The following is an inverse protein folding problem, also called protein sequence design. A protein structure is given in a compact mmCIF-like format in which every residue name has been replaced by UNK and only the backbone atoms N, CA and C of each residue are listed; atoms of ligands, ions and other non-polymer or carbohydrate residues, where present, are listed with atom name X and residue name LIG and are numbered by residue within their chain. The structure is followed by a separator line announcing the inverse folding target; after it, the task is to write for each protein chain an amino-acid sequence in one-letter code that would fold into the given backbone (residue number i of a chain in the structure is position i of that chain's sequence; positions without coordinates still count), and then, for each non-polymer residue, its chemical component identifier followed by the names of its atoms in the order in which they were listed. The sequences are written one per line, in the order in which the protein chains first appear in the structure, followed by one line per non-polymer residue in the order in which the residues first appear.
data_IF_083687315810
#
_entry.id   IF_083687315810
#
_cell.length_a   1.000
_cell.length_b   1.000
_cell.length_c   1.000
_cell.angle_alpha   90.00
_cell.angle_beta   90.00
_cell.angle_gamma   90.00
#
_symmetry.space_group_name_H-M   'P 1'
#
loop_
_entity.id
_entity.type
_entity.pdbx_description
1 polymer ?
#
# COMPACT_ATOMS: atom_id res chain seq x y z
N UNK A 1 -39.29 46.04 -23.40
CA UNK A 1 -39.15 45.51 -21.95
C UNK A 1 -38.27 45.17 -21.01
N UNK A 2 -36.92 45.50 -21.56
CA UNK A 2 -36.51 46.51 -20.03
C UNK A 2 -36.40 45.47 -18.64
N UNK A 3 -35.14 44.97 -18.36
CA UNK A 3 -34.80 44.41 -17.16
C UNK A 3 -34.29 45.76 -15.92
N UNK A 4 -34.08 45.60 -14.48
CA UNK A 4 -32.66 44.88 -14.11
C UNK A 4 -33.06 43.65 -13.14
N UNK A 5 -31.72 42.74 -12.92
CA UNK A 5 -30.77 43.01 -12.31
C UNK A 5 -30.59 43.19 -10.27
N UNK A 6 -30.09 42.31 -9.42
CA UNK A 6 -29.33 43.30 -8.18
C UNK A 6 -28.58 42.07 -8.59
N UNK A 7 -27.46 42.65 -7.98
CA UNK A 7 -25.86 42.16 -7.37
C UNK A 7 -25.54 42.16 -5.98
N UNK A 8 -24.84 41.52 -5.79
CA UNK A 8 -24.34 41.16 -4.00
C UNK A 8 -25.06 41.08 -3.11
N UNK A 9 -24.61 40.45 -2.19
CA UNK A 9 -23.64 40.11 -0.67
C UNK A 9 -22.93 38.94 -0.03
N UNK A 10 -22.04 38.79 -0.25
CA UNK A 10 -20.93 37.86 0.76
C UNK A 10 -21.34 38.24 2.07
N UNK A 11 -21.51 37.46 3.66
CA UNK A 11 -20.97 37.96 4.83
C UNK A 11 -19.79 37.06 4.85
N UNK A 12 -18.44 36.84 5.20
CA UNK A 12 -17.67 36.51 6.26
C UNK A 12 -17.78 36.33 7.54
N UNK A 13 -17.61 35.41 8.01
CA UNK A 13 -17.39 34.54 9.89
C UNK A 13 -18.50 34.68 10.43
N UNK A 14 -18.90 33.07 10.47
CA UNK A 14 -19.04 32.60 11.99
C UNK A 14 -18.95 30.98 12.05
N UNK A 15 -17.99 30.71 12.86
CA UNK A 15 -17.55 29.60 13.10
C UNK A 15 -18.60 29.78 14.65
N UNK A 16 -19.29 28.46 14.81
CA UNK A 16 -19.74 27.99 16.23
C UNK A 16 -20.24 26.98 16.45
N UNK A 17 -19.95 25.80 16.63
CA UNK A 17 -20.79 24.82 17.54
C UNK A 17 -21.91 23.75 16.38
N UNK A 18 -21.96 23.15 16.42
CA UNK A 18 -22.72 21.62 16.64
C UNK A 18 -22.60 20.27 15.87
N UNK A 19 -21.72 19.51 16.27
CA UNK A 19 -21.88 18.15 15.77
C UNK A 19 -21.46 17.48 16.65
N UNK A 20 -22.29 17.29 17.54
CA UNK A 20 -21.75 15.72 18.36
C UNK A 20 -22.30 14.78 17.90
N UNK A 21 -21.73 13.90 17.13
CA UNK A 21 -21.68 12.28 17.02
C UNK A 21 -21.27 11.35 17.60
N UNK A 22 -22.27 10.62 18.23
CA UNK A 22 -21.56 9.23 19.48
C UNK A 22 -20.14 8.55 19.04
N UNK A 23 -19.55 9.30 20.33
CA UNK A 23 -18.54 8.14 20.54
C UNK A 23 -18.48 7.07 21.43
N UNK A 24 -18.66 5.85 20.85
CA UNK A 24 -19.11 4.70 21.77
C UNK A 24 -17.78 4.19 22.63
N UNK A 25 -18.08 4.06 23.94
CA UNK A 25 -17.18 4.38 24.64
C UNK A 25 -16.58 2.74 25.19
N UNK A 26 -16.37 2.31 24.07
CA UNK A 26 -15.62 0.79 24.32
C UNK A 26 -13.98 0.57 23.33
N UNK A 27 -13.61 1.86 23.04
CA UNK A 27 -12.00 1.98 22.75
C UNK A 27 -11.22 1.40 23.70
N UNK A 28 -10.91 0.42 24.42
CA UNK A 28 -9.50 0.11 25.35
C UNK A 28 -9.03 1.26 25.15
N UNK A 29 -7.99 2.18 26.68
CA UNK A 29 -7.15 2.67 26.52
C UNK A 29 -5.90 1.93 25.71
N UNK A 30 -6.27 2.90 24.07
CA UNK A 30 -4.02 1.81 23.93
C UNK A 30 -3.13 3.30 24.74
N UNK A 31 -2.02 2.39 24.97
CA UNK A 31 -1.56 3.02 26.22
C UNK A 31 -0.86 3.72 25.13
N UNK A 32 -0.56 5.13 25.90
CA UNK A 32 -0.76 6.59 25.50
C UNK A 32 1.13 6.77 25.03
N UNK A 33 1.60 5.55 25.94
CA UNK A 33 3.21 5.37 25.77
C UNK A 33 3.83 5.88 24.45
N UNK A 34 4.34 7.15 24.40
CA UNK A 34 5.78 7.49 23.34
C UNK A 34 5.39 7.01 21.87
N UNK A 35 3.52 7.11 21.57
CA UNK A 35 3.58 7.08 19.80
C UNK A 35 4.06 8.25 19.26
N UNK A 36 4.36 9.67 19.67
CA UNK A 36 5.11 10.62 18.95
C UNK A 36 6.22 10.37 18.86
N UNK A 37 7.20 9.85 20.12
CA UNK A 37 9.01 9.34 19.34
C UNK A 37 8.82 8.30 18.29
N UNK A 38 7.98 7.41 18.44
CA UNK A 38 8.19 5.96 17.30
C UNK A 38 8.01 6.89 15.89
N UNK A 39 7.38 7.60 15.75
CA UNK A 39 7.02 8.46 14.02
C UNK A 39 8.54 9.61 13.60
N UNK A 40 9.03 10.01 14.72
CA UNK A 40 9.52 10.99 14.92
C UNK A 40 11.37 10.91 15.24
N UNK A 41 11.61 9.56 15.29
CA UNK A 41 12.82 8.74 15.03
C UNK A 41 13.51 9.18 13.73
N UNK A 42 14.09 9.95 13.57
CA UNK A 42 14.24 10.05 12.23
C UNK A 42 15.86 9.64 12.04
N UNK A 43 16.11 8.33 10.75
CA UNK A 43 16.96 8.27 9.90
C UNK A 43 16.79 9.96 9.13
N UNK A 44 18.06 11.20 8.98
CA UNK A 44 17.62 12.04 8.53
C UNK A 44 18.56 11.12 7.21
N UNK A 45 17.38 10.78 6.16
CA UNK A 45 17.97 10.75 5.11
C UNK A 45 18.37 11.57 4.22
N UNK A 46 19.76 11.94 3.56
CA UNK A 46 20.10 13.38 3.11
C UNK A 46 18.97 14.01 2.42
N UNK A 47 18.42 14.88 1.87
CA UNK A 47 17.85 15.40 1.10
C UNK A 47 18.02 15.09 -0.54
N UNK A 48 19.22 14.71 -1.14
CA UNK A 48 19.66 14.34 -2.72
C UNK A 48 19.37 13.15 -2.53
N UNK A 49 17.91 12.05 -1.61
CA UNK A 49 17.69 10.63 -1.60
C UNK A 49 15.74 10.99 -2.07
N UNK A 50 15.69 11.93 -2.07
CA UNK A 50 14.28 11.87 -1.63
C UNK A 50 13.74 12.26 -2.96
N UNK A 51 13.71 12.09 -4.48
CA UNK A 51 12.68 12.17 -5.62
C UNK A 51 11.40 12.20 -5.14
N UNK A 52 10.85 11.69 -4.45
CA UNK A 52 9.44 11.30 -4.64
C UNK A 52 8.97 12.21 -3.26
N UNK A 53 8.14 13.29 -3.37
CA UNK A 53 7.46 14.02 -2.78
C UNK A 53 5.65 13.45 -2.25
N UNK A 54 5.69 12.35 -1.28
CA UNK A 54 4.37 11.92 -1.09
C UNK A 54 3.08 13.28 -0.42
N UNK A 55 1.95 12.63 -0.95
CA UNK A 55 1.16 13.70 -0.66
C UNK A 55 0.95 13.45 1.28
N UNK A 56 0.64 14.70 1.61
CA UNK A 56 0.54 14.24 3.15
C UNK A 56 -0.58 13.21 3.42
N UNK A 57 -1.75 13.39 2.81
CA UNK A 57 -2.78 12.67 2.99
C UNK A 57 -3.09 11.93 1.32
N UNK A 58 -4.03 10.88 1.50
CA UNK A 58 -4.92 10.48 0.14
C UNK A 58 -6.12 11.69 0.14
N UNK A 59 -6.13 11.89 -1.31
CA UNK A 59 -7.14 13.02 -1.93
C UNK A 59 -8.59 12.49 -1.47
N UNK A 60 -8.59 11.29 -0.59
CA UNK A 60 -10.24 10.65 -0.61
C UNK A 60 -10.38 10.12 0.91
N UNK A 61 -11.33 10.41 1.75
CA UNK A 61 -11.58 9.99 3.05
C UNK A 61 -10.97 8.70 2.83
N UNK A 62 -10.46 7.87 4.10
CA UNK A 62 -9.94 6.66 4.50
C UNK A 62 -11.20 5.53 4.68
N UNK A 63 -12.25 6.14 5.10
CA UNK A 63 -13.79 5.76 5.06
C UNK A 63 -14.19 4.97 3.97
N UNK A 64 -13.88 6.18 2.86
CA UNK A 64 -14.14 5.57 1.28
C UNK A 64 -13.34 4.53 0.44
N UNK A 65 -12.05 4.16 1.11
CA UNK A 65 -11.06 3.51 0.61
C UNK A 65 -11.77 2.01 1.00
N UNK A 66 -12.55 2.08 2.28
CA UNK A 66 -12.83 0.45 2.85
C UNK A 66 -14.26 0.32 2.19
N UNK A 67 -14.67 1.45 1.50
CA UNK A 67 -16.20 1.34 0.50
C UNK A 67 -15.92 0.47 -0.82
N UNK A 68 -14.86 0.31 -0.95
CA UNK A 68 -14.43 -0.27 -2.64
C UNK A 68 -14.49 -1.70 -2.57
N UNK A 69 -15.75 -2.10 -3.53
CA UNK A 69 -15.88 -3.26 -3.66
C UNK A 69 -15.09 -4.48 -3.94
N UNK A 70 -14.78 -5.32 -2.86
CA UNK A 70 -14.47 -6.66 -3.18
C UNK A 70 -14.76 -7.72 -3.71
N UNK A 71 -16.34 -7.39 -4.39
CA UNK A 71 -17.21 -8.46 -5.40
C UNK A 71 -16.03 -8.87 -6.25
N UNK A 72 -15.92 -10.10 -6.90
CA UNK A 72 -15.71 -10.28 -8.42
C UNK A 72 -16.89 -10.05 -9.02
N UNK A 73 -16.13 -9.44 -10.11
CA UNK A 73 -16.62 -8.61 -11.71
C UNK A 73 -17.19 -10.07 -12.34
N UNK A 74 -18.43 -9.66 -13.01
CA UNK A 74 -18.91 -10.91 -13.62
C UNK A 74 -18.23 -11.18 -15.09
N UNK A 75 -17.74 -11.94 -15.94
CA UNK A 75 -17.34 -12.42 -16.99
C UNK A 75 -15.73 -11.89 -17.17
N UNK A 76 -15.35 -12.27 -18.48
CA UNK A 76 -13.65 -12.24 -18.93
C UNK A 76 -13.54 -10.57 -18.82
N UNK A 77 -11.79 -10.96 -17.86
CA UNK A 77 -11.30 -9.44 -18.35
C UNK A 77 -11.45 -8.48 -18.93
N UNK A 78 -11.36 -6.98 -19.09
CA UNK A 78 -12.10 -6.08 -19.90
C UNK A 78 -10.65 -6.17 -20.79
N UNK A 79 -10.81 -6.91 -22.29
CA UNK A 79 -9.61 -6.17 -23.27
C UNK A 79 -9.61 -4.92 -23.54
N UNK A 80 -10.68 -4.23 -23.91
CA UNK A 80 -10.59 -2.39 -23.49
C UNK A 80 -11.23 -1.25 -22.63
N UNK A 81 -10.77 -0.47 -22.03
CA UNK A 81 -11.06 0.77 -21.38
C UNK A 81 -12.37 0.61 -21.25
N UNK A 82 -13.43 1.18 -20.25
CA UNK A 82 -14.62 1.40 -21.19
C UNK A 82 -14.81 2.76 -20.83
N UNK A 83 -15.09 3.35 -21.99
CA UNK A 83 -14.95 5.09 -22.28
C UNK A 83 -15.42 6.33 -20.99
N UNK A 84 -16.10 5.66 -20.16
CA UNK A 84 -16.48 6.36 -19.13
C UNK A 84 -15.58 6.43 -18.04
N UNK A 85 -14.49 5.37 -17.94
CA UNK A 85 -13.06 5.11 -16.99
C UNK A 85 -12.07 5.49 -17.67
N UNK A 86 -11.82 5.69 -18.78
CA UNK A 86 -10.93 6.49 -19.64
C UNK A 86 -9.46 6.97 -18.98
N UNK A 87 -10.52 8.74 -18.56
CA UNK A 87 -9.76 9.54 -18.08
C UNK A 87 -8.99 9.41 -16.91
N UNK A 88 -9.68 8.28 -15.59
CA UNK A 88 -9.27 8.06 -14.98
C UNK A 88 -8.16 6.97 -15.21
N UNK A 89 -7.75 6.21 -15.86
CA UNK A 89 -6.93 5.16 -16.23
C UNK A 89 -5.63 5.75 -16.90
N UNK A 90 -5.91 6.98 -17.33
CA UNK A 90 -4.93 7.73 -18.45
C UNK A 90 -4.63 9.36 -17.49
N UNK A 91 -4.80 9.05 -16.29
CA UNK A 91 -4.53 10.74 -15.36
C UNK A 91 -5.17 11.44 -16.26
N UNK A 92 -5.91 12.00 -17.07
CA UNK A 92 -6.47 12.46 -17.67
C UNK A 92 -5.68 13.21 -19.00
N UNK A 93 -5.58 11.89 -19.90
CA UNK A 93 -4.28 12.06 -20.92
C UNK A 93 -2.75 11.89 -20.34
N UNK A 94 -2.60 12.23 -19.21
CA UNK A 94 -0.76 12.71 -19.10
C UNK A 94 -0.48 11.00 -19.38
N UNK A 95 -0.78 10.12 -19.12
CA UNK A 95 -0.01 9.15 -19.53
C UNK A 95 0.25 7.94 -19.95
N UNK A 96 1.03 7.73 -20.76
CA UNK A 96 0.32 6.52 -22.09
C UNK A 96 -0.50 5.40 -21.64
N UNK A 97 -0.90 4.79 -22.15
CA UNK A 97 -2.03 3.35 -21.93
C UNK A 97 -1.34 2.94 -23.39
N UNK A 98 -0.55 1.15 -23.10
CA UNK A 98 -0.24 0.12 -24.29
C UNK A 98 -1.39 -1.05 -23.77
N UNK A 99 -1.21 -1.37 -24.99
CA UNK A 99 -2.03 -2.86 -25.29
C UNK A 99 -1.39 -4.10 -24.25
N UNK A 100 -1.36 -4.71 -23.24
CA UNK A 100 -1.06 -5.88 -22.55
C UNK A 100 -1.93 -6.25 -21.98
N UNK A 101 -2.47 -7.43 -22.30
CA UNK A 101 -4.22 -7.98 -21.68
C UNK A 101 -3.64 -9.29 -21.00
N UNK A 102 -4.25 -9.80 -19.79
CA UNK A 102 -4.11 -10.49 -18.99
C UNK A 102 -5.83 -10.76 -18.10
N UNK A 103 -6.29 -12.24 -18.74
CA UNK A 103 -7.24 -12.97 -17.72
C UNK A 103 -7.11 -13.97 -16.56
N UNK A 104 -6.63 -13.47 -15.27
CA UNK A 104 -6.25 -14.14 -14.45
C UNK A 104 -7.74 -14.32 -12.87
N UNK A 105 -8.53 -14.11 -13.43
CA UNK A 105 -9.51 -14.16 -12.56
C UNK A 105 -9.85 -15.47 -11.38
N UNK A 106 -9.66 -15.65 -10.62
CA UNK A 106 -9.93 -16.77 -9.66
C UNK A 106 -11.42 -17.11 -9.51
N UNK A 107 -12.37 -15.76 -9.58
CA UNK A 107 -13.86 -15.74 -9.27
C UNK A 107 -14.25 -16.37 -8.01
N UNK A 108 -13.62 -16.08 -6.61
CA UNK A 108 -14.08 -17.18 -5.55
C UNK A 108 -13.51 -18.19 -5.53
N UNK A 109 -12.46 -18.65 -6.61
CA UNK A 109 -11.65 -19.92 -6.49
C UNK A 109 -10.43 -19.74 -6.00
N UNK A 110 -10.07 -20.88 -5.26
CA UNK A 110 -8.46 -20.84 -5.03
C UNK A 110 -7.38 -20.53 -5.66
N UNK A 111 -6.02 -19.99 -5.13
CA UNK A 111 -4.93 -19.66 -5.55
C UNK A 111 -4.35 -20.59 -6.44
N UNK A 112 -3.57 -20.22 -7.48
CA UNK A 112 -2.62 -20.59 -8.37
C UNK A 112 -1.89 -22.35 -7.32
N UNK A 113 -1.52 -21.97 -5.84
CA UNK A 113 -0.69 -22.49 -5.18
C UNK A 113 -1.75 -23.02 -3.91
N UNK A 114 -2.80 -23.13 -3.64
CA UNK A 114 -4.01 -22.96 -2.44
C UNK A 114 -3.53 -23.47 -1.24
N UNK A 115 -2.59 -24.50 -1.43
CA UNK A 115 -2.21 -25.36 0.13
C UNK A 115 -0.79 -24.98 0.19
N UNK A 116 -0.25 -24.36 1.14
CA UNK A 116 0.95 -23.86 1.27
C UNK A 116 1.31 -25.22 2.97
N UNK A 117 1.53 -26.32 2.11
CA UNK A 117 2.37 -27.14 3.25
C UNK A 117 3.77 -26.67 3.80
N UNK A 118 4.03 -27.28 5.53
CA UNK A 118 4.79 -26.95 6.18
C UNK A 118 6.23 -27.40 5.09
N UNK A 119 6.47 -28.26 4.70
CA UNK A 119 7.56 -28.82 4.24
C UNK A 119 8.08 -27.42 2.80
N UNK A 120 6.94 -27.39 2.09
CA UNK A 120 7.30 -26.39 1.23
C UNK A 120 7.55 -25.01 1.60
N UNK A 121 7.45 -24.29 2.74
CA UNK A 121 7.43 -23.32 3.92
C UNK A 121 9.14 -23.38 4.04
N UNK A 122 9.12 -24.74 4.63
CA UNK A 122 10.35 -25.27 5.13
C UNK A 122 11.58 -24.83 4.66
N UNK A 123 11.09 -25.59 3.34
CA UNK A 123 12.48 -25.60 2.27
C UNK A 123 12.39 -24.36 1.17
N UNK A 124 11.89 -23.57 1.74
CA UNK A 124 11.46 -21.75 1.13
C UNK A 124 12.48 -21.20 2.01
N UNK A 125 11.96 -21.69 3.30
CA UNK A 125 13.05 -20.50 4.34
C UNK A 125 14.54 -21.04 4.28
N UNK A 126 15.01 -22.58 4.16
CA UNK A 126 16.21 -22.78 3.98
C UNK A 126 16.90 -22.08 3.14
N UNK A 127 16.36 -21.81 1.93
CA UNK A 127 16.63 -20.88 0.68
C UNK A 127 17.68 -19.51 1.34
N UNK A 128 16.02 -19.09 1.73
CA UNK A 128 16.21 -17.55 2.49
C UNK A 128 17.59 -17.57 3.39
N UNK A 129 17.70 -18.17 4.04
CA UNK A 129 19.01 -18.60 4.77
C UNK A 129 20.39 -19.16 4.13
N UNK A 130 19.95 -19.49 3.00
CA UNK A 130 21.34 -19.99 1.76
C UNK A 130 21.54 -18.56 0.89
N UNK A 131 20.38 -17.19 1.05
CA UNK A 131 20.31 -16.55 0.78
C UNK A 131 20.67 -16.14 -0.89
N UNK A 132 19.81 -17.40 -1.22
CA UNK A 132 19.02 -17.27 -2.93
C UNK A 132 18.47 -16.21 -3.14
N UNK A 133 18.96 -15.55 -4.65
CA UNK A 133 18.15 -14.15 -4.89
C UNK A 133 17.26 -14.27 -5.93
N UNK A 134 16.73 -15.25 -5.98
CA UNK A 134 15.49 -16.11 -7.11
C UNK A 134 14.51 -16.33 -6.22
N UNK A 135 13.44 -16.44 -6.10
CA UNK A 135 12.06 -16.92 -5.70
C UNK A 135 10.86 -16.62 -6.77
N UNK A 136 10.03 -15.93 -6.46
CA UNK A 136 8.95 -15.75 -7.76
C UNK A 136 9.27 -14.68 -8.58
N UNK A 137 10.21 -13.57 -8.05
CA UNK A 137 10.93 -12.65 -8.58
C UNK A 137 12.39 -12.71 -8.11
N UNK A 138 13.66 -11.45 -8.83
CA UNK A 138 14.60 -11.46 -8.23
C UNK A 138 14.74 -10.73 -6.73
N UNK A 139 15.19 -11.39 -5.77
CA UNK A 139 14.87 -10.89 -4.53
C UNK A 139 15.73 -10.19 -3.96
N UNK A 140 17.15 -9.82 -4.82
CA UNK A 140 17.93 -8.79 -4.41
C UNK A 140 18.04 -7.67 -3.23
N UNK A 141 16.74 -6.88 -3.91
CA UNK A 141 16.44 -5.72 -3.21
C UNK A 141 15.57 -5.93 -2.32
N UNK A 142 14.76 -6.93 -2.07
CA UNK A 142 14.11 -7.63 -0.76
C UNK A 142 15.03 -7.96 0.08
N UNK A 143 16.21 -8.60 0.22
CA UNK A 143 17.25 -8.76 1.15
C UNK A 143 17.76 -7.23 1.57
N UNK A 144 17.90 -6.11 0.50
CA UNK A 144 18.82 -5.06 1.10
C UNK A 144 17.81 -4.72 1.60
N UNK A 145 16.22 -4.49 1.57
CA UNK A 145 15.58 -3.19 2.57
C UNK A 145 15.74 -3.94 3.75
N UNK A 146 15.21 -5.38 3.79
CA UNK A 146 15.27 -6.13 5.01
C UNK A 146 16.30 -5.78 6.01
N UNK A 147 17.24 -6.17 5.16
CA UNK A 147 18.82 -5.94 6.23
C UNK A 147 19.04 -4.51 6.49
N UNK A 148 18.39 -3.78 5.72
CA UNK A 148 18.83 -2.39 6.69
C UNK A 148 17.70 -1.96 7.10
N UNK A 149 16.00 -2.49 7.35
CA UNK A 149 15.14 -1.83 7.93
C UNK A 149 14.31 -3.01 9.09
N UNK A 150 14.76 -4.64 8.60
CA UNK A 150 14.03 -5.53 9.43
C UNK A 150 14.06 -5.44 10.52
N UNK A 151 15.44 -5.46 11.52
CA UNK A 151 15.75 -5.23 12.74
C UNK A 151 14.95 -4.67 13.36
N UNK A 152 14.18 -3.59 12.59
CA UNK A 152 13.59 -2.32 13.55
C UNK A 152 12.12 -2.61 13.67
N UNK A 153 11.62 -3.00 12.11
CA UNK A 153 10.08 -3.32 11.54
C UNK A 153 9.57 -5.17 11.57
N UNK A 154 10.48 -5.56 11.26
CA UNK A 154 9.96 -7.15 11.46
C UNK A 154 10.24 -7.52 12.56
N UNK A 155 11.39 -7.40 13.24
CA UNK A 155 11.73 -8.70 13.98
C UNK A 155 10.72 -8.49 15.66
N UNK A 156 10.63 -9.01 16.28
CA UNK A 156 9.39 -9.60 16.76
C UNK A 156 7.72 -8.87 16.54
N UNK A 157 7.47 -8.38 15.34
CA UNK A 157 6.14 -7.97 15.05
C UNK A 157 5.30 -8.56 14.20
N UNK A 158 3.84 -8.09 14.17
CA UNK A 158 3.09 -8.84 13.12
C UNK A 158 2.98 -8.57 11.92
N UNK A 159 3.21 -8.65 10.81
CA UNK A 159 3.20 -8.23 9.55
C UNK A 159 1.82 -8.61 8.57
N UNK A 160 2.17 -7.71 7.75
CA UNK A 160 0.63 -7.59 6.77
C UNK A 160 1.38 -8.20 5.86
N UNK A 161 0.70 -9.10 4.22
CA UNK A 161 1.38 -9.09 2.74
C UNK A 161 0.43 -8.80 2.28
N UNK A 162 0.36 -8.18 1.00
CA UNK A 162 -0.49 -8.38 -0.15
C UNK A 162 0.17 -8.42 -1.30
N UNK A 163 -1.06 -9.88 -1.85
CA UNK A 163 -0.32 -10.73 -3.06
C UNK A 163 0.96 -11.35 -3.01
N UNK A 164 0.41 -12.66 -2.77
CA UNK A 164 1.39 -13.58 -2.51
C UNK A 164 0.57 -14.86 -3.03
N UNK A 165 0.58 -15.73 -4.25
CA UNK A 165 0.16 -16.84 -4.40
C UNK A 165 1.32 -17.96 -4.13
N UNK A 166 2.69 -18.06 -3.38
CA UNK A 166 3.24 -18.88 -2.77
C UNK A 166 3.82 -18.07 -1.67
N UNK A 167 4.43 -18.99 -0.61
CA UNK A 167 4.54 -18.53 0.21
C UNK A 167 5.82 -17.41 0.39
N UNK A 168 6.19 -17.16 -0.68
CA UNK A 168 7.80 -16.51 -0.87
C UNK A 168 8.13 -15.05 0.11
N UNK A 169 7.52 -14.20 0.04
CA UNK A 169 7.84 -12.92 0.83
C UNK A 169 7.49 -13.25 2.50
N UNK A 170 6.36 -14.69 2.65
CA UNK A 170 6.28 -14.98 4.26
C UNK A 170 7.21 -15.07 4.84
N UNK A 171 8.08 -16.23 3.71
CA UNK A 171 9.36 -16.88 4.49
C UNK A 171 10.89 -15.92 4.44
N UNK A 172 10.61 -15.12 3.99
CA UNK A 172 11.49 -13.89 4.31
C UNK A 172 11.28 -12.94 5.56
N UNK A 173 10.04 -12.88 5.68
CA UNK A 173 9.46 -11.79 6.94
C UNK A 173 9.89 -12.71 8.25
N UNK A 174 9.71 -14.39 7.98
CA UNK A 174 9.64 -15.53 9.28
C UNK A 174 11.35 -15.52 9.79
N UNK A 175 12.12 -15.51 8.37
CA UNK A 175 13.47 -15.66 8.79
C UNK A 175 14.22 -14.22 9.14
N UNK A 176 13.69 -13.17 9.02
CA UNK A 176 13.64 -11.85 9.63
C UNK A 176 13.11 -11.70 11.06
N UNK A 177 12.47 -12.61 11.22
CA UNK A 177 11.87 -12.74 12.98
C UNK A 177 10.84 -12.58 12.76
N UNK A 178 9.75 -12.12 11.99
CA UNK A 178 8.39 -12.02 12.23
C UNK A 178 7.55 -13.20 13.42
N UNK A 179 6.97 -12.24 14.24
CA UNK A 179 5.92 -12.92 15.18
C UNK A 179 4.97 -13.84 14.07
N UNK A 180 4.26 -12.99 13.34
CA UNK A 180 2.95 -13.51 12.91
C UNK A 180 2.61 -12.92 11.25
N UNK A 181 2.47 -13.53 10.78
CA UNK A 181 2.59 -13.12 8.93
C UNK A 181 1.15 -13.27 8.75
N UNK A 182 -0.17 -12.36 8.23
CA UNK A 182 -0.90 -12.32 7.83
C UNK A 182 -0.78 -12.31 6.18
N UNK A 183 -1.13 -12.89 5.57
CA UNK A 183 -1.52 -12.94 3.72
C UNK A 183 -2.67 -12.41 3.13
N UNK A 184 -3.14 -11.37 2.07
CA UNK A 184 -4.69 -11.33 1.48
C UNK A 184 -4.02 -11.40 0.14
N UNK A 185 -4.76 -12.50 -0.98
CA UNK A 185 -4.67 -13.11 -1.75
C UNK A 185 -6.39 -13.22 -2.27
N UNK A 186 -6.18 -12.61 -3.73
CA UNK A 186 -7.46 -12.89 -4.00
C UNK A 186 -8.17 -14.80 -4.29
N UNK A 187 -7.60 -15.45 -4.70
CA UNK A 187 -7.60 -16.44 -4.50
C UNK A 187 -7.45 -17.03 -2.88
N UNK A 188 -8.43 -18.01 -2.66
CA UNK A 188 -8.16 -18.94 -1.42
C UNK A 188 -7.01 -19.85 -1.09
N UNK A 189 -6.17 -19.22 -0.04
CA UNK A 189 -4.64 -20.23 0.10
C UNK A 189 -5.35 -20.85 1.45
N UNK A 190 -4.90 -22.15 1.98
CA UNK A 190 -4.95 -22.99 3.29
C UNK A 190 -3.34 -22.74 3.31
N UNK A 191 -2.80 -22.05 4.19
CA UNK A 191 -1.78 -22.34 5.19
C UNK A 191 -1.44 -23.38 6.32
N UNK A 192 -0.76 -24.11 6.38
CA UNK A 192 -0.42 -25.13 7.33
C UNK A 192 0.79 -24.82 8.73
N UNK A 193 1.27 -23.42 8.08
CA UNK A 193 2.43 -22.84 9.06
C UNK A 193 1.33 -22.17 10.61
N UNK A 194 1.72 -22.33 11.39
CA UNK A 194 1.51 -22.08 12.63
C UNK A 194 1.21 -20.27 12.59
N UNK A 195 2.84 -19.78 12.43
CA UNK A 195 2.48 -18.25 12.23
C UNK A 195 1.97 -17.48 11.02
N UNK A 196 1.90 -18.18 9.68
CA UNK A 196 0.95 -18.17 8.84
C UNK A 196 -0.73 -17.85 8.96
N UNK A 197 -1.50 -16.91 8.55
CA UNK A 197 -2.70 -16.84 8.71
C UNK A 197 -2.80 -15.70 6.96
N UNK A 198 -4.34 -16.78 6.71
CA UNK A 198 -4.35 -15.87 5.28
C UNK A 198 -5.74 -15.14 5.08
N UNK A 199 -6.46 -14.58 4.27
CA UNK A 199 -7.48 -13.74 3.87
C UNK A 199 -8.10 -13.81 2.61
N UNK A 200 -8.91 -13.77 1.98
CA UNK A 200 -9.03 -13.16 0.51
C UNK A 200 -9.85 -11.46 1.00
N UNK A 201 -9.90 -10.39 -0.09
CA UNK A 201 -10.25 -9.28 0.81
C UNK A 201 -11.14 -9.46 0.74
N UNK A 202 -12.37 -9.76 0.22
CA UNK A 202 -13.87 -9.90 1.39
C UNK A 202 -13.49 -10.12 2.43
N UNK A 203 -13.08 -11.41 2.73
CA UNK A 203 -12.95 -12.49 4.43
C UNK A 203 -12.18 -11.30 5.32
N UNK A 204 -11.54 -9.96 4.81
CA UNK A 204 -10.49 -9.43 5.29
C UNK A 204 -11.01 -8.04 5.65
N UNK A 205 -12.13 -7.92 4.64
CA UNK A 205 -12.92 -6.62 5.15
C UNK A 205 -13.98 -6.73 5.66
N UNK A 206 -14.96 -8.18 5.55
CA UNK A 206 -15.71 -8.27 6.67
C UNK A 206 -14.87 -8.75 8.17
N UNK A 207 -14.09 -9.06 8.46
CA UNK A 207 -13.39 -9.56 9.74
C UNK A 207 -12.76 -8.02 10.25
N UNK A 208 -12.30 -6.99 9.28
CA UNK A 208 -12.41 -5.48 10.39
C UNK A 208 -13.40 -4.65 9.84
N UNK A 209 -14.48 -5.06 9.57
CA UNK A 209 -15.37 -4.67 9.82
C UNK A 209 -15.91 -4.80 10.95
N UNK A 210 -16.03 -5.64 11.44
CA UNK A 210 -16.56 -6.74 12.90
C UNK A 210 -15.58 -6.88 13.81
N UNK A 211 -14.56 -6.20 13.60
CA UNK A 211 -13.60 -5.63 14.72
C UNK A 211 -12.94 -6.36 15.12
N UNK A 212 -12.53 -7.45 14.14
CA UNK A 212 -11.53 -8.99 14.42
C UNK A 212 -10.18 -8.75 13.91
N UNK A 213 -9.59 -7.58 12.90
CA UNK A 213 -8.33 -7.54 12.81
C UNK A 213 -7.79 -6.15 13.25
N UNK A 214 -6.56 -7.25 14.69
CA UNK A 214 -5.69 -6.31 15.18
C UNK A 214 -4.54 -5.72 14.10
N UNK A 215 -4.01 -4.82 14.61
CA UNK A 215 -3.23 -3.63 14.18
C UNK A 215 -1.72 -4.46 13.78
N UNK A 216 -1.60 -4.13 12.49
CA UNK A 216 -0.16 -4.60 12.00
C UNK A 216 0.77 -3.28 12.37
N UNK A 217 2.09 -4.53 12.67
CA UNK A 217 3.27 -3.14 12.91
C UNK A 217 4.07 -3.08 11.10
N UNK A 218 3.80 -3.77 10.27
CA UNK A 218 4.36 -3.49 9.18
C UNK A 218 3.24 -4.23 8.21
N UNK A 219 3.71 -3.82 6.95
CA UNK A 219 3.09 -3.89 5.92
C UNK A 219 4.64 -4.99 4.25
N UNK A 220 4.09 -5.59 3.67
CA UNK A 220 5.00 -5.96 2.85
C UNK A 220 3.51 -6.31 1.35
N UNK A 221 4.05 -5.35 0.59
CA UNK A 221 3.85 -5.61 -1.25
C UNK A 221 5.08 -6.02 -2.19
N UNK A 222 4.58 -6.77 -2.55
CA UNK A 222 5.46 -6.70 -4.29
C UNK A 222 5.10 -7.33 -5.09
N UNK A 223 5.06 -6.88 -5.95
CA UNK A 223 4.40 -7.26 -7.59
C UNK A 223 2.82 -7.62 -7.46
N UNK A 224 1.72 -6.91 -6.82
CA UNK A 224 0.73 -6.72 -6.34
C UNK A 224 -0.25 -5.69 -6.54
N UNK A 225 -0.03 -4.67 -5.71
CA UNK A 225 -1.18 -4.11 -5.84
C UNK A 225 -0.77 -2.76 -6.89
N UNK A 226 -0.25 -2.71 -7.91
CA UNK A 226 -0.11 -2.24 -9.52
C UNK A 226 -1.61 -2.98 -10.26
N UNK A 227 -1.67 -4.17 -10.01
CA UNK A 227 -2.95 -4.81 -10.72
C UNK A 227 -4.04 -4.17 -9.91
N UNK A 228 -4.52 -3.47 -9.27
CA UNK A 228 -5.32 -3.15 -8.23
C UNK A 228 -6.57 -2.25 -9.31
N UNK A 229 -7.81 -2.79 -9.23
CA UNK A 229 -8.66 -2.15 -10.13
C UNK A 229 -8.65 -2.23 -11.61
N UNK A 230 -7.62 -3.40 -12.00
CA UNK A 230 -7.64 -3.57 -13.41
C UNK A 230 -8.44 -4.20 -14.47
N UNK A 231 -9.21 -4.99 -12.82
CA UNK A 231 -10.26 -6.46 -13.83
C UNK A 231 -9.50 -7.28 -13.99
N UNK A 232 -8.28 -8.02 -13.82
CA UNK A 232 -7.62 -8.63 -14.29
C UNK A 232 -7.57 -9.59 -14.10
N UNK A 233 -7.78 -9.48 -12.15
CA UNK A 233 -8.27 -10.48 -10.98
C UNK A 233 -9.30 -10.77 -10.88
N UNK A 234 -10.45 -10.32 -11.76
CA UNK A 234 -12.03 -10.41 -11.79
C UNK A 234 -12.35 -9.31 -10.75
N UNK A 235 -11.36 -8.17 -10.24
CA UNK A 235 -11.61 -7.15 -9.44
C UNK A 235 -12.26 -6.55 -10.49
N UNK A 236 -13.40 -5.55 -9.77
CA UNK A 236 -14.34 -4.02 -10.19
C UNK A 236 -13.12 -3.23 -10.95
N UNK A 237 -13.38 -2.69 -11.70
CA UNK A 237 -12.57 -1.65 -12.31
C UNK A 237 -12.72 -0.54 -11.49
N UNK A 238 -11.65 0.04 -11.16
CA UNK A 238 -11.54 1.38 -10.17
C UNK A 238 -10.04 2.09 -10.70
N UNK A 239 -9.69 2.91 -11.20
CA UNK A 239 -9.05 3.84 -11.73
C UNK A 239 -7.85 4.28 -10.37
N UNK A 240 -8.54 4.01 -9.52
CA UNK A 240 -7.78 4.78 -8.19
C UNK A 240 -7.73 2.97 -7.08
N UNK A 241 -7.71 1.97 -7.98
CA UNK A 241 -8.35 1.08 -6.71
C UNK A 241 -6.61 0.42 -5.81
N UNK A 242 -5.47 1.25 -7.05
CA UNK A 242 -4.25 0.82 -6.15
C UNK A 242 -3.87 2.00 -5.01
N UNK A 243 -4.50 3.36 -4.93
CA UNK A 243 -4.25 4.18 -3.85
C UNK A 243 -5.33 3.69 -2.83
N UNK A 244 -6.42 2.99 -3.36
CA UNK A 244 -7.57 2.94 -1.99
C UNK A 244 -7.07 1.51 -1.64
N UNK A 245 -6.11 0.55 -1.97
CA UNK A 245 -5.67 0.09 -1.38
C UNK A 245 -4.98 0.20 -0.61
N UNK A 246 -3.68 1.05 -0.95
CA UNK A 246 -2.73 2.03 -0.08
C UNK A 246 -2.90 2.26 0.61
N UNK A 247 -4.36 3.40 0.97
CA UNK A 247 -4.90 4.34 1.58
C UNK A 247 -5.50 3.63 2.75
N UNK A 248 -6.14 2.42 3.09
CA UNK A 248 -6.71 1.31 3.65
C UNK A 248 -5.74 1.14 4.64
N UNK A 249 -4.53 0.44 4.05
CA UNK A 249 -3.32 0.15 4.82
C UNK A 249 -3.15 1.29 5.68
N UNK A 250 -3.43 2.84 5.98
CA UNK A 250 -2.85 3.45 6.72
C UNK A 250 -4.10 3.12 8.09
N UNK A 251 -5.12 2.50 7.83
CA UNK A 251 -5.60 2.02 9.00
C UNK A 251 -5.59 1.13 9.30
N UNK A 252 -4.69 0.19 8.90
CA UNK A 252 -4.54 -1.44 9.56
C UNK A 252 -3.21 -1.79 10.14
N UNK A 253 -2.07 -0.57 9.18
CA UNK A 253 -1.08 -0.39 10.03
C UNK A 253 -1.02 0.84 11.34
N UNK A 254 -0.01 0.18 12.72
CA UNK A 254 -0.12 0.86 13.53
C UNK A 254 0.29 2.83 12.93
N UNK A 255 0.26 3.69 13.57
CA UNK A 255 0.96 5.20 13.30
C UNK A 255 2.41 4.45 13.60
N UNK A 256 3.22 5.18 12.90
CA UNK A 256 5.04 4.89 12.75
C UNK A 256 4.75 3.35 12.58
N UNK A 257 4.31 2.50 11.85
CA UNK A 257 4.43 1.28 11.32
C UNK A 257 5.70 1.60 10.23
N UNK A 258 5.61 0.26 9.39
CA UNK A 258 6.71 0.29 8.25
C UNK A 258 5.70 -0.22 7.37
N UNK A 259 5.80 0.28 6.06
CA UNK A 259 5.38 -0.09 4.63
C UNK A 259 6.63 -1.02 3.56
N UNK A 260 6.98 -2.04 3.33
CA UNK A 260 8.01 -2.82 1.93
C UNK A 260 6.99 -2.48 1.15
N UNK A 261 7.62 -1.76 -0.39
CA UNK A 261 6.64 -1.40 -1.29
C UNK A 261 7.29 -1.83 -2.44
N UNK A 262 7.70 -3.34 -3.55
CA UNK A 262 7.98 -3.54 -4.34
C UNK A 262 7.08 -3.12 -5.56
N UNK A 263 7.66 -2.54 -6.66
CA UNK A 263 6.20 -2.33 -7.58
C UNK A 263 6.79 -2.00 -8.92
N UNK A 264 6.62 -1.99 -9.83
CA UNK A 264 7.02 -1.85 -11.26
C UNK A 264 7.59 0.12 -11.17
N UNK A 265 8.11 0.10 -11.54
CA UNK A 265 9.02 1.84 -11.33
C UNK A 265 9.05 2.28 -12.74
N UNK A 266 9.42 3.59 -12.76
CA UNK A 266 10.32 4.71 -12.84
C UNK A 266 10.05 5.48 -14.26
N UNK A 267 8.28 5.25 -14.48
CA UNK A 267 7.54 6.30 -15.23
C UNK A 267 6.44 6.08 -15.01
N UNK A 268 5.53 7.02 -15.12
CA UNK A 268 4.33 6.85 -15.01
C UNK A 268 3.71 6.49 -16.53
N UNK A 269 2.88 4.87 -16.52
CA UNK A 269 2.30 4.55 -17.46
C UNK A 269 1.26 3.74 -16.67
N UNK A 270 0.64 2.52 -18.01
CA UNK A 270 -0.87 1.94 -17.88
C UNK A 270 -0.50 0.79 -18.72
N UNK A 271 -0.04 -0.53 -18.89
CA UNK A 271 -0.59 -1.40 -19.53
C UNK A 271 -1.69 -2.08 -19.35
N UNK A 272 -2.51 -1.74 -20.01
CA UNK A 272 -3.86 -2.43 -20.13
C UNK A 272 -3.75 -3.40 -20.61
N UNK A 273 -4.70 -4.47 -19.68
CA UNK A 273 -4.85 -4.48 -18.14
C UNK A 273 -4.06 -5.43 -17.01
N UNK A 274 -2.57 -5.58 -17.41
CA UNK A 274 -1.89 -6.17 -16.72
C UNK A 274 -1.22 -5.24 -15.58
N UNK A 275 -0.77 -4.52 -15.82
CA UNK A 275 -0.07 -3.89 -14.86
C UNK A 275 -0.15 -2.27 -14.84
N UNK A 276 0.16 -1.39 -13.68
CA UNK A 276 1.07 0.50 -13.72
C UNK A 276 2.26 0.37 -13.64
N UNK A 277 2.73 1.15 -14.37
CA UNK A 277 4.42 1.56 -14.20
C UNK A 277 3.91 2.76 -13.13
N UNK A 278 4.96 2.83 -12.11
CA UNK A 278 4.81 4.40 -11.17
C UNK A 278 6.02 5.21 -11.44
N UNK A 279 5.47 6.25 -11.71
CA UNK A 279 6.59 7.64 -12.02
C UNK A 279 6.26 8.32 -10.79
N UNK A 280 7.15 9.64 -11.00
CA UNK A 280 6.77 10.56 -9.68
C UNK A 280 5.54 11.04 -9.46
N UNK A 281 4.45 10.78 -10.09
CA UNK A 281 3.17 11.64 -10.45
C UNK A 281 2.29 10.63 -9.33
N UNK A 282 2.34 9.45 -10.09
CA UNK A 282 1.45 8.32 -9.50
C UNK A 282 2.45 7.44 -8.04
N UNK A 283 3.87 7.65 -7.95
CA UNK A 283 3.84 7.12 -6.93
C UNK A 283 3.69 8.66 -5.42
N UNK A 284 3.94 9.89 -5.92
CA UNK A 284 3.29 10.86 -4.42
C UNK A 284 1.46 10.60 -4.26
N UNK A 285 0.90 10.10 -5.31
CA UNK A 285 -0.09 9.65 -4.67
C UNK A 285 -0.66 8.45 -4.08
N UNK A 286 0.23 7.76 -4.37
CA UNK A 286 0.51 6.26 -3.67
C UNK A 286 1.00 6.15 -2.29
N UNK A 287 1.97 6.97 -2.24
CA UNK A 287 2.58 6.90 -0.69
C UNK A 287 1.40 7.89 0.05
N UNK A 288 0.43 8.59 -0.55
CA UNK A 288 0.14 9.47 0.45
C UNK A 288 -0.43 8.96 1.58
N UNK A 289 -0.18 10.08 2.22
CA UNK A 289 0.13 9.70 4.13
C UNK A 289 1.49 8.68 4.70
N UNK A 290 2.05 8.40 3.85
CA UNK A 290 3.36 7.61 4.04
C UNK A 290 4.48 8.21 3.76
N UNK A 291 5.66 8.02 4.81
CA UNK A 291 6.89 9.12 4.48
C UNK A 291 7.78 8.09 3.78
N UNK A 292 8.21 8.55 2.67
CA UNK A 292 9.95 7.41 2.73
C UNK A 292 10.96 7.72 3.36
N UNK A 293 11.56 6.23 3.48
CA UNK A 293 12.48 6.23 4.74
C UNK A 293 13.63 5.63 4.15
N UNK A 294 13.74 5.20 2.64
CA UNK A 294 14.43 4.14 2.25
C UNK A 294 14.07 3.95 0.94
N UNK A 295 14.86 3.43 -0.31
CA UNK A 295 14.44 2.71 -1.53
C UNK A 295 15.86 1.94 -1.71
N UNK A 296 15.55 1.00 -1.93
CA UNK A 296 16.75 -0.10 -2.98
C UNK A 296 16.38 -0.54 -4.29
N UNK A 297 16.91 -0.37 -5.30
CA UNK A 297 18.47 0.33 -5.10
C UNK A 297 18.14 1.96 -4.83
N UNK A 298 19.21 2.68 -4.23
CA UNK A 298 19.09 4.09 -3.67
C UNK A 298 18.69 4.96 -4.83
N UNK A 299 18.92 4.54 -6.01
CA UNK A 299 19.22 5.80 -7.02
C UNK A 299 17.96 5.28 -8.32
N UNK A 300 17.14 4.58 -7.68
CA UNK A 300 15.77 3.62 -8.59
C UNK A 300 15.41 4.44 -9.28
N UNK A 301 14.72 5.45 -8.98
CA UNK A 301 14.14 6.65 -9.77
C UNK A 301 14.89 7.68 -10.69
N UNK A 302 16.60 7.03 -10.56
CA UNK A 302 17.65 7.75 -12.02
C UNK A 302 17.59 6.43 -12.94
N UNK A 303 17.16 5.35 -12.84
CA UNK A 303 17.28 4.45 -14.03
C UNK A 303 16.32 4.61 -14.93
N UNK A 304 15.35 5.97 -14.70
CA UNK A 304 14.27 6.27 -15.60
C UNK A 304 15.03 7.29 -16.70
N UNK A 305 16.11 7.73 -16.24
CA UNK A 305 16.68 9.03 -17.34
C UNK A 305 17.80 7.88 -18.51
N UNK A 306 17.31 6.43 -18.48
CA UNK A 306 18.58 5.96 -19.30
C UNK A 306 17.71 5.21 -20.79
N UNK A 307 17.75 6.35 -21.80
CA UNK A 307 16.98 6.06 -22.90
C UNK A 307 16.62 4.38 -23.43
N UNK A 308 17.68 3.48 -23.35
CA UNK A 308 17.29 2.18 -23.69
C UNK A 308 16.39 1.35 -22.60
N UNK A 309 15.91 1.63 -21.42
CA UNK A 309 14.61 0.98 -20.28
C UNK A 309 13.54 1.46 -21.21
N UNK A 310 13.39 1.68 -22.32
CA UNK A 310 12.15 1.53 -23.67
C UNK A 310 11.92 0.15 -23.80
N UNK A 311 11.31 -0.31 -22.83
CA UNK A 311 10.59 -1.53 -23.43
C UNK A 311 10.98 -3.00 -24.04
N UNK A 312 12.19 -3.46 -24.44
CA UNK A 312 12.46 -4.34 -25.45
C UNK A 312 13.59 -5.49 -24.30
N UNK A 313 13.16 -5.78 -23.10
CA UNK A 313 13.18 -7.35 -23.16
C UNK A 313 12.12 -7.78 -22.14
N UNK A 314 11.13 -8.40 -22.65
CA UNK A 314 10.48 -8.95 -22.00
C UNK A 314 10.46 -10.08 -20.93
N UNK A 315 11.22 -9.58 -20.25
CA UNK A 315 11.49 -10.70 -18.78
C UNK A 315 11.82 -10.24 -17.51
N UNK A 316 11.82 -9.07 -17.23
CA UNK A 316 12.11 -8.62 -15.88
C UNK A 316 11.53 -6.97 -15.46
N UNK A 317 10.61 -6.74 -15.14
CA UNK A 317 9.88 -5.29 -14.98
C UNK A 317 11.07 -4.87 -13.93
N UNK A 318 11.56 -3.87 -13.94
CA UNK A 318 12.19 -3.00 -12.77
C UNK A 318 11.69 -2.96 -11.99
N UNK A 319 12.09 -3.13 -10.48
CA UNK A 319 11.14 -3.04 -9.11
C UNK A 319 12.09 -2.96 -7.74
N UNK A 320 11.76 -1.32 -7.84
CA UNK A 320 13.08 -1.37 -6.25
C UNK A 320 11.65 -1.70 -5.30
N UNK A 321 12.37 -1.80 -4.38
CA UNK A 321 11.27 -2.16 -2.85
C UNK A 321 11.68 -0.28 -2.30
N UNK A 322 10.64 0.13 -1.90
CA UNK A 322 10.42 1.25 -1.42
C UNK A 322 10.00 1.14 0.52
N UNK A 323 10.82 1.76 1.01
CA UNK A 323 10.84 1.38 2.35
C UNK A 323 10.17 3.08 3.00
N UNK A 324 8.38 2.60 3.36
CA UNK A 324 7.89 3.80 3.59
C UNK A 324 7.34 3.46 5.15
N UNK A 325 6.94 4.01 6.18
CA UNK A 325 6.69 4.30 7.39
C UNK A 325 5.12 5.14 7.62
N UNK A 326 4.32 4.97 8.51
CA UNK A 326 2.90 5.51 8.26
C UNK A 326 3.01 6.67 9.30
N UNK A 327 2.27 7.66 8.75
CA UNK A 327 2.62 9.09 9.34
C UNK A 327 1.34 9.94 9.81
N UNK A 328 0.35 8.94 9.60
CA UNK A 328 -1.58 9.07 9.85
C UNK A 328 -1.52 8.31 11.16
N UNK A 329 -2.21 9.59 12.27
CA UNK A 329 -2.40 9.07 13.63
C UNK A 329 -1.01 9.47 14.41
N UNK A 330 0.17 10.01 13.59
CA UNK A 330 1.34 10.60 14.41
C UNK A 330 0.74 11.96 14.75
N UNK A 331 1.26 12.41 16.44
CA UNK A 331 1.36 13.81 16.82
C UNK A 331 2.25 14.35 16.89
N UNK A 332 2.24 15.40 16.01
CA UNK A 332 4.07 16.41 16.20
C UNK A 332 3.66 16.77 17.78
N UNK A 333 5.02 16.45 18.01
CA UNK A 333 5.11 17.39 19.67
C UNK A 333 5.53 18.87 19.73
N UNK A 334 5.44 19.43 18.40
CA UNK A 334 5.76 21.11 18.87
C UNK A 334 4.85 21.74 19.26
N UNK A 335 3.56 21.35 19.55
CA UNK A 335 2.50 21.96 20.15
C UNK A 335 1.91 22.00 21.71
N UNK A 336 2.69 20.64 22.12
CA UNK A 336 2.52 20.63 23.83
C UNK A 336 3.45 21.45 24.47
N UNK A 337 4.56 21.94 23.86
CA UNK A 337 5.54 22.79 24.99
C UNK A 337 5.32 24.36 25.09
N UNK A 338 4.41 25.02 23.93
CA UNK A 338 3.80 25.80 23.83
C UNK A 338 2.73 26.12 24.76
N UNK A 339 1.40 25.75 25.37
CA UNK A 339 0.39 25.13 25.56
C UNK A 339 0.43 25.35 27.35
N UNK A 340 2.01 24.59 27.76
CA UNK A 340 2.07 24.57 29.27
C UNK A 340 2.64 25.72 29.69
N UNK A 341 2.95 26.90 28.09
CA UNK A 341 3.81 27.94 29.21
C UNK A 341 2.59 29.46 29.42
N UNK A 342 1.62 28.67 28.76
CA UNK A 342 0.32 29.97 29.07
C UNK A 342 -0.79 29.94 29.83
N UNK A 343 -0.51 28.62 30.68
CA UNK A 343 -0.92 28.74 32.35
C UNK A 343 -0.30 28.91 33.10
N UNK A 344 0.95 29.54 33.17
CA UNK A 344 1.52 30.01 34.20
C UNK A 344 1.51 31.18 34.48
N UNK A 345 0.50 32.43 34.49
CA UNK A 345 1.00 33.58 34.71
C UNK A 345 -0.31 33.97 35.42
#
# INVERSE_FOLDING_TARGET
MTQPIILDYYPRNSCRKQDRYFVDSSVKQLDQGNLSDKCFAALALPVSFLTVHPLSRPDFPLVQAWLKPEAARFGEAPRKIPGSLRNGYSMNGIISIREFYFDNAYLGGSALTSVWSLDTINDLRARVRARQTYFNYDSSFVYQALDAHGKKAVSSRRGLVIGSEKPWLEVFLLEYGADHVTTLEFGAIISQHPQIRTFTPANFTAAFLQGQIEPFDFLFTYSSIEHDGLGRYGDVLNPSGDLETMARMLSVVKPGGYAFVGIPCCFDALDWNAHRTYGHRRLAMLFAGWRVVGVFPANALNQSRKPKLRVRQLGSVFQPVWVLQNVMGCVEQKLLGTIAGIFKE
#
